data_IF_044731362943
#
_entry.id   IF_044731362943
#
_cell.length_a   1.000
_cell.length_b   1.000
_cell.length_c   1.000
_cell.angle_alpha   90.00
_cell.angle_beta   90.00
_cell.angle_gamma   90.00
#
_symmetry.space_group_name_H-M   'P 1'
#
loop_
_entity.id
_entity.type
_entity.pdbx_description
1 polymer ?
#
# COMPACT_ATOMS: atom_id res chain seq x y z
N UNK A 1 22.84 23.48 38.98
CA UNK A 1 22.26 24.99 38.45
C UNK A 1 22.52 26.22 39.38
N UNK A 2 23.28 27.16 38.77
CA UNK A 2 23.29 28.20 39.72
C UNK A 2 21.82 29.07 39.57
N UNK A 3 21.19 28.88 40.35
CA UNK A 3 20.08 29.50 40.38
C UNK A 3 20.02 30.48 41.28
N UNK A 4 20.85 31.58 41.72
CA UNK A 4 21.29 32.37 42.44
C UNK A 4 20.69 33.63 41.95
N UNK A 5 19.85 34.25 41.91
CA UNK A 5 19.31 36.19 41.80
C UNK A 5 19.38 37.10 43.06
N UNK A 6 20.24 38.16 42.43
CA UNK A 6 19.92 39.50 43.35
C UNK A 6 18.33 39.74 44.36
N UNK A 7 17.44 39.06 43.79
CA UNK A 7 16.51 39.62 43.79
C UNK A 7 15.51 39.13 43.02
N UNK A 8 14.01 38.85 43.47
CA UNK A 8 12.94 38.12 42.16
C UNK A 8 12.87 39.23 41.61
N UNK A 9 12.68 40.50 41.63
CA UNK A 9 12.38 41.33 40.67
C UNK A 9 13.19 41.69 39.71
N UNK A 10 14.46 41.47 39.89
CA UNK A 10 15.59 40.85 38.65
C UNK A 10 15.51 40.18 37.82
N UNK A 11 15.30 39.24 38.30
CA UNK A 11 14.46 37.68 37.38
C UNK A 11 13.30 38.03 36.86
N UNK A 12 12.12 38.83 37.24
CA UNK A 12 11.34 39.10 36.55
C UNK A 12 11.12 40.39 35.62
N UNK A 13 12.20 41.42 35.64
CA UNK A 13 12.91 42.04 34.60
C UNK A 13 13.28 41.51 33.04
N UNK A 14 13.39 40.17 32.97
CA UNK A 14 14.22 38.84 32.34
C UNK A 14 13.37 38.63 31.72
N UNK A 15 12.16 37.96 32.29
CA UNK A 15 11.14 37.18 31.56
C UNK A 15 10.69 37.36 30.06
N UNK A 16 10.31 38.48 30.03
CA UNK A 16 10.00 39.11 28.75
C UNK A 16 11.22 39.26 27.53
N UNK A 17 12.56 39.18 27.78
CA UNK A 17 13.79 38.62 27.01
C UNK A 17 13.84 37.08 26.79
N UNK A 18 13.56 36.37 28.13
CA UNK A 18 13.81 35.17 27.69
C UNK A 18 12.37 34.88 27.30
N UNK A 19 11.31 35.03 27.04
CA UNK A 19 10.34 34.21 26.38
C UNK A 19 10.69 34.59 25.42
N UNK A 20 10.81 35.87 24.32
CA UNK A 20 11.24 36.18 23.10
C UNK A 20 12.33 35.59 22.27
N UNK A 21 13.40 35.49 23.38
CA UNK A 21 14.62 34.85 22.64
C UNK A 21 14.49 33.53 22.94
N UNK A 22 13.58 32.46 23.20
CA UNK A 22 13.55 30.79 22.96
C UNK A 22 12.31 31.05 22.06
N UNK A 23 12.44 29.84 21.29
CA UNK A 23 11.48 30.29 19.95
C UNK A 23 10.57 29.10 20.27
N UNK A 24 9.62 29.23 21.56
CA UNK A 24 9.06 27.75 22.30
C UNK A 24 7.54 28.35 22.46
N UNK A 25 6.67 28.23 21.97
CA UNK A 25 5.08 28.54 22.77
C UNK A 25 5.11 27.99 24.34
N UNK A 26 5.79 29.47 25.53
CA UNK A 26 5.89 28.84 26.51
C UNK A 26 5.08 29.62 27.27
N UNK A 27 4.80 29.49 28.31
CA UNK A 27 4.23 30.54 29.69
C UNK A 27 5.37 30.76 30.64
N UNK A 28 5.30 31.56 31.49
CA UNK A 28 6.86 31.65 32.75
C UNK A 28 5.99 32.38 34.03
N UNK A 29 6.08 31.52 35.33
CA UNK A 29 5.42 32.02 36.21
C UNK A 29 6.67 32.17 37.20
N UNK A 30 6.60 33.11 37.66
CA UNK A 30 7.04 33.50 38.98
C UNK A 30 7.10 33.90 40.48
N UNK A 31 7.08 32.96 41.33
CA UNK A 31 6.03 33.45 42.76
C UNK A 31 7.21 33.70 43.80
N UNK A 32 6.82 34.51 44.55
CA UNK A 32 7.66 34.30 46.38
C UNK A 32 7.01 33.27 46.83
N UNK A 33 7.46 33.36 48.31
CA UNK A 33 7.03 31.87 49.28
C UNK A 33 5.53 32.02 49.55
N UNK A 34 4.43 32.61 48.75
CA UNK A 34 3.73 32.90 49.27
C UNK A 34 2.11 33.23 48.25
N UNK A 35 2.72 33.39 47.16
CA UNK A 35 1.88 34.25 45.92
C UNK A 35 2.78 34.42 44.65
N UNK A 36 1.98 34.49 43.79
CA UNK A 36 2.62 34.64 41.89
C UNK A 36 2.81 36.07 42.33
N UNK A 37 3.87 36.69 41.54
CA UNK A 37 4.74 37.41 41.49
C UNK A 37 4.70 38.49 39.82
N UNK A 38 4.82 37.39 38.88
CA UNK A 38 4.80 37.65 37.72
C UNK A 38 4.15 36.54 37.22
N UNK A 39 3.81 36.44 35.54
CA UNK A 39 3.03 35.69 34.93
C UNK A 39 3.21 36.47 33.52
N UNK A 40 3.73 35.45 32.57
CA UNK A 40 3.86 35.66 31.27
C UNK A 40 3.32 34.46 30.31
N UNK A 41 2.07 34.76 29.77
CA UNK A 41 1.26 33.69 29.35
C UNK A 41 2.18 33.94 27.77
N UNK A 42 2.10 32.52 27.13
CA UNK A 42 2.25 31.80 25.63
C UNK A 42 1.18 32.46 25.09
N UNK A 43 1.40 32.26 23.76
CA UNK A 43 0.21 32.45 22.42
C UNK A 43 -0.79 31.19 22.81
N UNK A 44 -0.59 29.74 22.76
CA UNK A 44 -1.50 29.43 22.91
C UNK A 44 -1.46 28.60 24.43
N UNK A 45 -0.55 28.90 25.37
CA UNK A 45 -0.32 28.12 26.53
C UNK A 45 -0.55 29.17 27.58
N UNK A 46 -2.00 29.52 28.04
CA UNK A 46 -2.09 30.18 29.35
C UNK A 46 -2.70 29.71 30.43
N UNK A 47 -2.28 29.57 31.62
CA UNK A 47 -3.00 29.09 32.57
C UNK A 47 -3.63 30.01 33.20
N UNK A 48 -4.12 31.28 33.44
CA UNK A 48 -4.72 32.13 33.99
C UNK A 48 -4.41 32.79 35.39
N UNK A 49 -3.22 32.70 35.02
CA UNK A 49 -2.63 32.71 36.37
C UNK A 49 -2.83 34.98 36.70
N UNK A 50 -3.07 34.96 37.44
CA UNK A 50 -2.77 36.34 38.36
C UNK A 50 -1.66 37.11 38.88
N UNK A 51 -1.32 38.10 39.03
CA UNK A 51 -0.49 38.50 40.19
C UNK A 51 -1.23 38.88 41.39
N UNK A 52 -0.60 38.30 42.11
CA UNK A 52 -1.02 38.16 44.07
C UNK A 52 -1.91 37.11 44.05
N UNK A 53 -2.47 35.81 43.27
CA UNK A 53 -2.71 34.92 43.20
C UNK A 53 -2.01 34.06 44.29
N UNK A 54 -2.87 33.46 45.12
CA UNK A 54 -2.14 32.92 46.27
C UNK A 54 -1.80 31.47 46.08
N UNK A 55 -0.72 31.04 46.29
CA UNK A 55 0.15 29.26 46.07
C UNK A 55 -0.95 27.98 46.61
N UNK A 56 -1.20 27.40 45.59
CA UNK A 56 -1.69 26.15 46.15
C UNK A 56 -0.40 25.04 46.89
N UNK A 57 -0.72 25.11 47.85
CA UNK A 57 0.39 23.77 48.57
C UNK A 57 0.51 22.62 47.60
N UNK A 58 -0.57 22.18 46.91
CA UNK A 58 -0.27 20.67 46.45
C UNK A 58 0.17 21.37 45.00
N UNK A 59 0.90 22.36 44.36
CA UNK A 59 1.16 23.24 43.67
C UNK A 59 2.87 22.16 43.61
N UNK A 60 3.50 21.49 41.97
CA UNK A 60 4.39 21.57 41.84
C UNK A 60 5.60 22.33 42.14
N UNK A 61 5.58 23.88 42.04
CA UNK A 61 6.14 24.97 42.30
C UNK A 61 6.29 25.10 43.95
N UNK A 62 5.34 24.73 44.91
CA UNK A 62 5.24 25.00 46.20
C UNK A 62 6.56 23.83 46.73
N UNK A 63 6.24 22.52 46.35
CA UNK A 63 7.24 21.30 46.47
C UNK A 63 8.29 21.55 46.18
N UNK A 64 8.28 22.15 45.34
CA UNK A 64 10.24 21.93 44.38
C UNK A 64 10.97 23.59 45.20
N UNK A 65 10.23 23.90 46.24
CA UNK A 65 10.65 25.11 46.81
C UNK A 65 10.88 24.63 47.56
N UNK A 66 10.02 24.32 48.69
CA UNK A 66 9.25 23.28 49.68
C UNK A 66 10.86 22.38 50.06
N UNK A 67 11.33 21.57 49.25
CA UNK A 67 12.22 20.21 48.94
C UNK A 67 13.68 20.83 48.79
N UNK A 68 13.51 21.99 48.02
CA UNK A 68 14.57 22.65 47.32
C UNK A 68 15.20 21.74 46.28
N UNK A 69 13.96 20.75 45.64
CA UNK A 69 14.25 19.83 44.47
C UNK A 69 14.02 20.86 43.11
N UNK A 70 14.59 20.61 41.53
CA UNK A 70 13.92 20.93 40.76
C UNK A 70 12.93 19.99 39.79
N UNK A 71 11.75 20.16 39.53
CA UNK A 71 10.87 19.38 39.33
C UNK A 71 10.48 19.54 37.82
N UNK A 72 10.39 18.01 37.16
CA UNK A 72 9.93 18.38 35.89
C UNK A 72 8.95 16.70 35.29
N UNK A 73 7.58 18.09 34.86
CA UNK A 73 6.22 16.43 34.73
C UNK A 73 5.28 16.86 34.14
N UNK A 74 4.68 16.38 32.78
CA UNK A 74 3.63 16.28 32.50
C UNK A 74 2.80 16.58 33.08
N UNK A 75 1.65 17.66 32.40
CA UNK A 75 0.33 17.84 33.05
C UNK A 75 -0.32 17.51 31.83
N UNK A 76 -1.59 16.56 32.58
CA UNK A 76 -2.50 16.30 31.86
C UNK A 76 -3.88 17.67 31.05
N UNK A 77 -4.36 17.30 30.30
CA UNK A 77 -5.62 18.16 29.69
C UNK A 77 -6.74 18.57 30.87
N UNK A 78 -6.78 17.46 31.69
CA UNK A 78 -7.43 17.48 32.64
C UNK A 78 -7.67 18.82 33.76
N UNK A 79 -6.37 19.46 33.52
CA UNK A 79 -6.13 20.53 34.73
C UNK A 79 -6.27 21.41 34.28
N UNK A 80 -5.77 22.04 32.52
CA UNK A 80 -5.89 23.20 32.50
C UNK A 80 -6.29 23.47 30.97
N UNK A 81 -7.15 22.46 30.62
CA UNK A 81 -7.86 22.20 29.32
C UNK A 81 -6.68 21.71 28.14
N UNK A 82 -5.97 21.71 28.31
CA UNK A 82 -4.50 21.12 26.99
C UNK A 82 -2.99 20.72 28.16
N UNK A 83 -2.43 19.78 26.84
CA UNK A 83 -1.73 19.56 27.78
C UNK A 83 0.05 20.21 27.55
N UNK A 84 0.97 20.13 28.38
CA UNK A 84 1.80 20.79 28.67
C UNK A 84 3.17 19.56 29.66
N UNK A 85 4.19 20.34 29.17
CA UNK A 85 5.53 19.69 30.46
C UNK A 85 5.72 21.59 31.40
N UNK A 86 5.49 20.93 32.46
CA UNK A 86 5.99 21.68 33.09
C UNK A 86 7.09 21.61 34.47
N UNK A 87 7.89 23.03 34.26
CA UNK A 87 9.20 23.12 35.56
C UNK A 87 8.88 23.93 36.07
N UNK A 88 9.68 23.56 37.61
CA UNK A 88 9.60 24.30 38.68
C UNK A 88 10.89 24.08 38.98
N UNK A 89 10.96 25.57 39.29
CA UNK A 89 12.86 25.66 40.08
C UNK A 89 12.75 26.51 40.76
N UNK A 90 13.34 26.33 42.22
CA UNK A 90 13.06 27.22 43.92
C UNK A 90 14.69 27.91 43.14
N UNK A 91 14.08 29.19 43.44
CA UNK A 91 15.39 30.28 43.33
C UNK A 91 15.68 31.36 44.09
N UNK A 92 17.36 30.90 44.57
CA UNK A 92 18.14 31.40 45.88
C UNK A 92 18.56 32.76 45.60
N UNK A 93 18.65 33.49 46.67
CA UNK A 93 19.48 34.71 46.70
C UNK A 93 20.74 34.59 47.08
N UNK A 94 21.76 35.45 47.50
CA UNK A 94 23.15 35.02 47.46
C UNK A 94 23.40 34.49 48.70
N UNK A 95 23.18 34.15 49.62
CA UNK A 95 22.86 33.34 50.97
C UNK A 95 22.37 31.87 50.53
N UNK A 96 21.97 31.13 49.49
CA UNK A 96 21.76 30.24 49.03
C UNK A 96 19.80 29.67 50.03
N UNK A 97 19.70 30.65 50.55
CA UNK A 97 17.99 30.71 51.04
C UNK A 97 16.75 30.66 49.47
N UNK A 98 15.80 29.75 49.63
CA UNK A 98 15.04 29.68 49.02
C UNK A 98 14.02 31.47 49.12
N UNK A 99 14.06 32.00 48.03
CA UNK A 99 13.27 33.46 47.62
C UNK A 99 11.97 33.40 47.18
N UNK A 100 11.56 32.11 46.19
CA UNK A 100 10.37 31.97 45.23
C UNK A 100 11.09 30.66 44.94
N UNK A 101 10.36 30.80 43.66
CA UNK A 101 10.26 29.85 42.46
C UNK A 101 9.83 30.13 40.82
N UNK A 102 10.42 29.86 40.09
CA UNK A 102 10.05 29.93 38.42
C UNK A 102 9.81 28.71 38.75
N UNK A 103 8.33 28.92 37.14
CA UNK A 103 7.71 27.53 36.24
C UNK A 103 7.75 27.76 34.78
N UNK A 104 7.82 27.23 34.36
CA UNK A 104 8.03 27.56 32.61
C UNK A 104 7.35 26.25 32.42
N UNK A 105 6.11 26.61 31.64
CA UNK A 105 5.64 25.12 30.65
C UNK A 105 5.42 25.68 29.32
N UNK A 106 5.77 24.33 28.67
CA UNK A 106 5.93 24.51 27.29
C UNK A 106 4.86 23.91 26.80
N UNK A 107 4.46 23.96 25.20
CA UNK A 107 3.19 23.29 25.49
C UNK A 107 3.39 21.79 24.62
N UNK A 108 2.45 20.47 24.93
CA UNK A 108 3.17 19.49 24.02
C UNK A 108 2.43 19.30 22.84
N UNK A 109 3.16 18.48 22.14
CA UNK A 109 2.28 18.25 20.57
C UNK A 109 2.01 16.67 20.58
N UNK A 110 1.37 16.53 21.73
CA UNK A 110 0.54 15.06 21.74
C UNK A 110 0.20 14.83 19.87
N UNK A 111 -1.15 15.73 19.35
CA UNK A 111 -1.64 15.08 18.40
C UNK A 111 -0.74 15.09 17.03
N UNK A 112 0.56 15.21 17.32
CA UNK A 112 1.68 15.21 15.91
C UNK A 112 2.15 13.55 16.22
N UNK A 113 2.29 13.05 17.96
CA UNK A 113 3.03 11.81 17.78
C UNK A 113 1.76 10.90 17.48
N UNK A 114 0.41 11.46 18.06
CA UNK A 114 -0.53 10.37 17.48
C UNK A 114 -0.52 10.30 16.02
N UNK A 115 -0.34 11.01 15.16
CA UNK A 115 -0.57 11.61 13.94
C UNK A 115 0.29 10.14 13.17
N UNK A 116 1.88 10.79 13.95
CA UNK A 116 2.69 9.66 13.35
C UNK A 116 2.83 8.59 13.79
N UNK A 117 2.03 8.05 14.66
CA UNK A 117 1.93 6.46 14.77
C UNK A 117 0.68 6.02 14.20
N UNK A 118 -0.08 6.74 14.00
CA UNK A 118 -1.51 6.20 12.86
C UNK A 118 -0.97 6.20 11.66
N UNK A 119 0.43 7.24 11.15
CA UNK A 119 0.78 7.03 9.87
C UNK A 119 1.99 5.68 9.58
N UNK A 120 2.62 5.27 10.97
CA UNK A 120 3.23 3.79 11.05
C UNK A 120 2.16 2.77 11.14
N UNK A 121 1.18 3.18 11.73
CA UNK A 121 -0.15 1.78 11.79
C UNK A 121 -0.44 1.59 10.00
N UNK A 122 -0.65 2.76 9.32
CA UNK A 122 -0.93 2.61 8.24
C UNK A 122 0.36 2.19 7.00
N UNK A 123 1.44 2.27 7.20
CA UNK A 123 2.07 1.81 6.34
C UNK A 123 2.79 0.63 6.72
N UNK A 124 2.63 0.12 8.04
CA UNK A 124 2.22 -1.45 7.75
C UNK A 124 1.80 -1.95 7.21
N UNK A 125 0.26 -1.56 7.24
CA UNK A 125 -1.29 -2.35 6.30
C UNK A 125 -0.43 -2.05 5.04
N UNK A 126 0.16 -0.91 4.51
CA UNK A 126 0.47 -1.13 2.87
C UNK A 126 1.39 -2.02 2.63
N UNK A 127 2.29 -2.57 3.72
CA UNK A 127 3.45 -2.86 3.46
C UNK A 127 2.79 -4.28 3.45
N UNK A 128 1.97 -4.98 4.28
CA UNK A 128 0.84 -6.39 3.68
C UNK A 128 0.69 -6.07 2.69
N UNK A 129 -0.33 -5.51 2.30
CA UNK A 129 -0.85 -5.06 0.97
C UNK A 129 0.14 -5.46 -0.52
N UNK A 130 1.25 -4.76 0.02
CA UNK A 130 2.70 -4.50 -1.29
C UNK A 130 2.86 -6.03 -0.95
N UNK A 131 2.98 -6.89 -0.04
CA UNK A 131 3.45 -8.36 0.11
C UNK A 131 2.88 -9.50 -0.33
N UNK A 132 1.48 -8.96 -0.36
CA UNK A 132 -0.03 -9.60 -1.18
C UNK A 132 0.18 -9.28 -2.49
N UNK A 133 0.22 -8.13 -3.32
CA UNK A 133 0.45 -7.82 -4.77
C UNK A 133 2.07 -8.20 -5.16
N UNK A 134 3.20 -8.38 -4.34
CA UNK A 134 4.37 -9.17 -5.07
C UNK A 134 3.93 -10.81 -5.12
N UNK A 135 3.16 -11.18 -4.12
CA UNK A 135 2.90 -12.82 -4.54
C UNK A 135 1.73 -13.25 -5.26
N UNK A 136 0.67 -12.26 -5.67
CA UNK A 136 -0.14 -12.58 -6.53
C UNK A 136 0.50 -12.00 -7.81
N UNK A 137 1.27 -11.24 -8.04
CA UNK A 137 2.26 -10.93 -9.19
C UNK A 137 2.96 -12.29 -9.90
N UNK A 138 3.60 -13.24 -9.40
CA UNK A 138 4.00 -13.92 -9.03
C UNK A 138 3.40 -15.33 -9.67
N UNK A 139 2.19 -15.64 -8.89
CA UNK A 139 1.37 -16.33 -9.30
C UNK A 139 1.02 -16.43 -10.47
N UNK A 140 0.40 -14.82 -10.97
CA UNK A 140 -0.43 -14.17 -12.36
C UNK A 140 1.15 -15.16 -13.42
N UNK A 141 2.56 -15.13 -13.12
CA UNK A 141 3.38 -15.40 -14.10
C UNK A 141 3.55 -16.79 -14.29
N UNK A 142 3.25 -17.73 -13.07
CA UNK A 142 3.20 -18.88 -13.41
C UNK A 142 2.08 -19.18 -13.69
N UNK A 143 0.54 -18.99 -14.01
CA UNK A 143 -0.36 -19.54 -14.69
C UNK A 143 -0.28 -18.68 -16.17
N UNK A 144 0.56 -17.52 -16.15
CA UNK A 144 0.47 -16.91 -17.98
C UNK A 144 1.30 -18.29 -19.00
N UNK A 145 2.37 -18.83 -17.76
CA UNK A 145 3.34 -19.65 -18.30
C UNK A 145 2.65 -20.85 -18.70
N UNK A 146 1.59 -21.57 -17.56
CA UNK A 146 1.11 -22.95 -17.61
C UNK A 146 -0.28 -22.44 -18.89
N UNK A 147 -0.69 -21.42 -19.26
CA UNK A 147 -1.27 -20.84 -20.39
C UNK A 147 -0.76 -20.99 -21.36
N UNK A 148 -0.07 -20.86 -21.68
CA UNK A 148 1.24 -20.90 -23.12
C UNK A 148 1.37 -22.00 -23.67
N UNK A 149 1.81 -22.52 -22.61
CA UNK A 149 1.83 -24.22 -22.67
C UNK A 149 0.77 -24.86 -23.45
N UNK A 150 -0.65 -24.80 -22.54
CA UNK A 150 -1.94 -25.11 -22.69
C UNK A 150 -2.13 -24.45 -24.20
N UNK A 151 -2.03 -23.35 -24.76
CA UNK A 151 -2.08 -22.46 -26.13
C UNK A 151 -1.25 -23.35 -27.14
N UNK A 152 -0.03 -23.60 -26.85
CA UNK A 152 0.82 -24.19 -27.66
C UNK A 152 0.07 -25.89 -27.93
N UNK A 153 0.20 -26.55 -27.13
CA UNK A 153 -0.63 -27.81 -27.25
C UNK A 153 -2.04 -27.70 -27.93
N UNK A 154 -3.09 -27.04 -27.64
CA UNK A 154 -4.15 -26.74 -28.15
C UNK A 154 -3.91 -26.80 -30.12
N UNK A 155 -2.98 -25.65 -30.24
CA UNK A 155 -2.33 -25.20 -31.58
C UNK A 155 -1.70 -26.65 -31.93
N UNK A 156 -1.01 -27.29 -31.61
CA UNK A 156 -0.81 -28.59 -31.76
C UNK A 156 -1.84 -29.61 -32.32
N UNK A 157 -2.77 -29.87 -31.49
CA UNK A 157 -3.93 -30.50 -31.93
C UNK A 157 -4.56 -30.29 -33.16
N UNK A 158 -4.51 -28.85 -32.99
CA UNK A 158 -5.61 -28.38 -34.26
C UNK A 158 -4.83 -28.69 -35.33
N UNK A 159 -3.57 -28.89 -35.07
CA UNK A 159 -2.58 -29.05 -36.46
C UNK A 159 -2.17 -30.50 -37.38
N UNK A 160 -2.34 -31.45 -35.69
CA UNK A 160 -2.77 -33.10 -35.94
C UNK A 160 -4.01 -33.25 -36.20
N UNK A 161 -5.48 -32.33 -35.96
CA UNK A 161 -6.56 -33.24 -36.65
C UNK A 161 -6.60 -32.69 -37.73
N UNK A 162 -6.37 -31.63 -38.14
CA UNK A 162 -5.78 -30.71 -39.65
C UNK A 162 -5.35 -32.06 -41.00
N UNK A 163 -4.31 -32.96 -40.22
CA UNK A 163 -3.68 -33.95 -40.80
C UNK A 163 -4.68 -35.16 -41.06
N UNK A 164 -5.26 -35.29 -40.02
CA UNK A 164 -6.40 -36.58 -39.98
C UNK A 164 -7.43 -36.20 -40.75
N UNK A 165 -8.12 -34.91 -41.31
CA UNK A 165 -9.09 -34.68 -41.80
C UNK A 165 -8.70 -34.68 -43.56
N UNK A 166 -7.65 -34.56 -43.77
CA UNK A 166 -6.48 -34.55 -44.84
C UNK A 166 -6.69 -35.75 -45.54
N UNK A 167 -6.53 -36.65 -44.53
CA UNK A 167 -6.33 -38.32 -44.93
C UNK A 167 -7.94 -38.66 -45.25
N UNK A 168 -8.68 -38.23 -44.32
CA UNK A 168 -10.44 -38.85 -44.63
C UNK A 168 -10.86 -38.19 -45.99
N UNK A 169 -10.21 -36.88 -46.74
CA UNK A 169 -10.52 -36.16 -47.64
C UNK A 169 -9.64 -37.00 -49.31
N UNK A 170 -8.23 -37.46 -48.89
CA UNK A 170 -7.86 -38.09 -49.80
C UNK A 170 -8.43 -39.37 -50.13
N UNK A 171 -8.68 -40.23 -49.16
CA UNK A 171 -9.39 -41.36 -48.99
C UNK A 171 -11.05 -41.22 -49.62
N UNK A 172 -11.60 -40.20 -49.72
CA UNK A 172 -13.09 -39.64 -49.95
C UNK A 172 -12.90 -39.28 -51.17
N UNK A 173 -11.58 -38.74 -51.83
CA UNK A 173 -11.44 -38.23 -53.34
C UNK A 173 -11.30 -39.49 -53.91
N UNK A 174 -10.59 -40.93 -53.89
CA UNK A 174 -10.27 -41.74 -54.14
C UNK A 174 -11.60 -43.24 -54.48
N UNK A 175 -12.30 -42.71 -52.79
CA UNK A 175 -13.82 -43.52 -53.45
C UNK A 175 -14.48 -43.04 -54.36
N UNK A 176 -14.67 -41.97 -54.37
CA UNK A 176 -15.66 -41.15 -55.33
C UNK A 176 -14.84 -41.67 -57.07
N UNK A 177 -13.66 -41.73 -57.45
CA UNK A 177 -13.28 -42.09 -58.17
C UNK A 177 -13.46 -43.54 -58.63
N UNK A 178 -13.45 -44.32 -57.34
CA UNK A 178 -13.96 -45.83 -57.88
C UNK A 178 -15.00 -45.88 -57.86
N UNK A 179 -15.97 -45.21 -57.40
CA UNK A 179 -17.04 -45.35 -57.71
C UNK A 179 -17.87 -44.73 -58.86
N UNK A 180 -16.89 -44.22 -59.64
CA UNK A 180 -17.10 -43.25 -60.93
C UNK A 180 -17.10 -44.38 -62.25
N UNK A 181 -15.27 -45.48 -61.76
CA UNK A 181 -14.74 -46.40 -62.63
C UNK A 181 -15.97 -47.45 -62.59
N UNK A 182 -16.08 -47.57 -61.62
CA UNK A 182 -17.73 -48.94 -61.15
C UNK A 182 -18.62 -48.54 -61.82
N UNK A 183 -19.59 -47.54 -61.96
CA UNK A 183 -20.82 -46.70 -62.63
C UNK A 183 -20.93 -47.11 -63.81
N UNK A 184 -19.07 -46.24 -64.28
CA UNK A 184 -19.15 -46.82 -65.99
C UNK A 184 -18.78 -48.32 -66.56
N UNK A 185 -18.14 -49.15 -65.51
CA UNK A 185 -18.05 -50.75 -65.72
C UNK A 185 -19.63 -51.04 -65.71
N UNK A 186 -20.50 -50.84 -64.84
CA UNK A 186 -21.69 -51.58 -64.55
C UNK A 186 -22.61 -51.17 -65.79
N UNK A 187 -22.44 -49.91 -66.26
CA UNK A 187 -22.87 -49.38 -67.76
C UNK A 187 -23.30 -49.79 -68.73
N UNK A 188 -21.49 -50.61 -68.73
CA UNK A 188 -20.76 -51.03 -69.91
C UNK A 188 -21.67 -52.89 -70.40
N UNK A 189 -21.49 -53.74 -68.74
CA UNK A 189 -22.47 -54.61 -68.67
C UNK A 189 -23.87 -54.47 -68.91
N UNK A 190 -24.51 -53.83 -68.83
CA UNK A 190 -25.67 -53.27 -69.67
C UNK A 190 -26.74 -53.86 -68.68
N UNK A 191 -27.64 -55.10 -68.59
CA UNK A 191 -28.63 -55.06 -67.82
C UNK A 191 -27.95 -55.81 -66.51
N UNK A 192 -26.88 -56.75 -66.75
CA UNK A 192 -26.06 -57.40 -65.91
C UNK A 192 -25.39 -56.49 -64.85
N UNK A 193 -24.73 -55.39 -65.51
CA UNK A 193 -24.06 -54.53 -64.63
C UNK A 193 -25.93 -53.66 -63.57
N UNK A 194 -26.75 -53.94 -64.01
CA UNK A 194 -27.76 -52.75 -63.22
C UNK A 194 -27.72 -52.75 -61.67
N UNK A 195 -27.41 -54.11 -60.36
CA UNK A 195 -27.48 -53.60 -59.42
C UNK A 195 -25.90 -53.25 -58.77
N UNK A 196 -25.05 -53.30 -59.71
CA UNK A 196 -23.37 -52.70 -59.45
C UNK A 196 -23.79 -51.25 -59.77
N UNK A 197 -24.10 -50.88 -60.78
CA UNK A 197 -24.61 -49.69 -60.80
C UNK A 197 -25.16 -48.63 -59.47
N UNK A 198 -26.26 -49.00 -59.26
CA UNK A 198 -26.64 -48.45 -57.88
C UNK A 198 -25.43 -48.90 -57.08
N UNK A 199 -25.08 -49.57 -56.67
CA UNK A 199 -24.35 -49.65 -55.41
C UNK A 199 -23.11 -48.21 -55.57
N UNK A 200 -22.65 -48.29 -57.18
CA UNK A 200 -21.29 -47.38 -57.51
C UNK A 200 -21.81 -45.94 -57.26
N UNK A 201 -23.22 -45.81 -57.70
CA UNK A 201 -23.72 -44.82 -57.19
C UNK A 201 -23.57 -44.22 -56.01
N UNK A 202 -24.64 -45.14 -55.11
CA UNK A 202 -24.36 -44.66 -53.61
C UNK A 202 -22.64 -44.97 -52.62
N UNK A 203 -22.19 -45.32 -52.79
CA UNK A 203 -20.41 -44.84 -53.37
C UNK A 203 -20.09 -43.74 -53.68
N UNK A 204 -20.51 -43.24 -54.99
CA UNK A 204 -19.85 -41.66 -55.31
C UNK A 204 -20.61 -40.94 -54.65
N UNK A 205 -21.66 -41.26 -54.04
CA UNK A 205 -23.02 -40.00 -53.29
C UNK A 205 -22.18 -39.77 -51.70
N UNK A 206 -21.90 -41.25 -51.43
CA UNK A 206 -21.18 -40.90 -49.86
C UNK A 206 -19.89 -40.33 -49.40
N UNK A 207 -18.92 -40.09 -50.62
CA UNK A 207 -17.23 -39.82 -50.92
C UNK A 207 -18.08 -38.46 -51.41
N UNK A 208 -18.50 -37.95 -51.85
CA UNK A 208 -19.37 -36.50 -52.06
C UNK A 208 -19.26 -36.18 -50.92
N UNK A 209 -20.27 -36.31 -50.41
CA UNK A 209 -20.63 -35.84 -49.11
C UNK A 209 -19.29 -36.40 -47.66
N UNK A 210 -18.34 -36.85 -47.52
CA UNK A 210 -17.85 -36.59 -46.80
C UNK A 210 -16.83 -35.49 -47.72
N UNK A 211 -16.49 -35.53 -48.69
CA UNK A 211 -15.85 -34.60 -49.34
C UNK A 211 -15.80 -33.15 -48.60
N UNK A 212 -17.20 -32.65 -48.58
CA UNK A 212 -18.13 -31.87 -48.23
C UNK A 212 -17.68 -31.44 -46.83
N UNK A 213 -18.23 -32.51 -46.14
CA UNK A 213 -18.27 -32.35 -44.60
C UNK A 213 -16.80 -32.09 -44.14
N UNK A 214 -15.92 -33.05 -45.04
CA UNK A 214 -14.12 -32.09 -44.81
C UNK A 214 -13.66 -31.54 -44.82
N UNK A 215 -14.64 -30.17 -45.99
CA UNK A 215 -13.86 -29.16 -45.85
C UNK A 215 -14.62 -28.22 -44.26
N UNK A 216 -15.98 -28.52 -44.38
CA UNK A 216 -16.96 -27.76 -43.46
C UNK A 216 -16.33 -28.02 -41.86
N UNK A 217 -15.25 -29.13 -41.31
CA UNK A 217 -14.62 -29.36 -40.75
C UNK A 217 -13.21 -28.54 -40.56
N UNK A 218 -12.35 -28.44 -41.75
CA UNK A 218 -11.72 -27.76 -42.26
C UNK A 218 -11.72 -26.13 -42.16
N UNK A 219 -12.85 -25.31 -42.04
CA UNK A 219 -12.91 -24.31 -41.76
C UNK A 219 -12.81 -24.06 -40.39
N UNK A 220 -13.85 -24.87 -39.50
CA UNK A 220 -13.95 -25.10 -38.18
C UNK A 220 -12.42 -25.14 -37.66
N UNK A 221 -11.91 -25.95 -37.92
CA UNK A 221 -10.31 -25.83 -37.39
C UNK A 221 -9.70 -24.74 -37.67
N UNK A 222 -9.62 -24.17 -38.84
CA UNK A 222 -9.22 -22.72 -39.10
C UNK A 222 -9.91 -21.67 -38.15
N UNK A 223 -10.60 -21.83 -37.87
CA UNK A 223 -11.19 -20.98 -36.65
C UNK A 223 -10.97 -21.01 -35.62
N UNK A 224 -10.49 -22.21 -35.07
CA UNK A 224 -10.14 -22.80 -33.97
C UNK A 224 -8.66 -22.50 -33.77
N UNK A 225 -8.04 -22.28 -35.18
CA UNK A 225 -6.18 -22.21 -34.82
C UNK A 225 -5.85 -20.62 -34.56
N UNK A 226 -6.78 -19.62 -35.51
CA UNK A 226 -7.31 -18.07 -34.76
C UNK A 226 -7.62 -18.35 -33.71
N UNK A 227 -8.33 -18.54 -32.84
CA UNK A 227 -8.74 -18.39 -31.79
C UNK A 227 -7.30 -18.50 -30.61
N UNK A 228 -6.98 -20.01 -31.22
CA UNK A 228 -5.81 -20.31 -30.45
C UNK A 228 -4.52 -19.17 -30.25
N UNK A 229 -3.96 -18.47 -31.41
CA UNK A 229 -3.21 -17.83 -31.61
C UNK A 229 -3.32 -16.47 -31.11
N UNK A 230 -4.69 -15.86 -31.35
CA UNK A 230 -5.55 -14.96 -30.26
C UNK A 230 -5.09 -14.78 -28.75
N UNK A 231 -5.24 -16.27 -27.97
CA UNK A 231 -4.88 -16.80 -27.08
C UNK A 231 -3.54 -16.18 -26.33
N UNK A 232 -2.92 -16.88 -27.35
CA UNK A 232 -1.24 -16.77 -27.42
C UNK A 232 -1.03 -14.95 -27.32
N UNK A 233 -1.43 -13.95 -27.99
CA UNK A 233 -1.03 -12.91 -28.13
C UNK A 233 -1.69 -12.24 -26.40
N UNK A 234 -2.98 -12.70 -26.10
CA UNK A 234 -3.55 -11.97 -25.05
C UNK A 234 -2.45 -12.33 -23.49
N UNK A 235 -1.61 -13.97 -23.44
CA UNK A 235 -1.13 -14.20 -22.68
C UNK A 235 0.47 -13.38 -22.76
N UNK A 236 0.45 -13.27 -24.05
CA UNK A 236 1.74 -12.23 -23.93
C UNK A 236 1.73 -10.69 -23.32
N UNK A 237 0.41 -10.20 -23.50
CA UNK A 237 0.04 -8.83 -23.47
C UNK A 237 -0.19 -8.95 -21.94
N UNK A 238 -0.71 -10.11 -20.72
CA UNK A 238 -0.79 -10.25 -20.08
C UNK A 238 0.80 -10.28 -19.25
N UNK A 239 1.36 -11.06 -19.04
CA UNK A 239 2.35 -11.12 -19.17
C UNK A 239 3.66 -9.94 -19.31
N UNK A 240 3.25 -9.22 -19.86
CA UNK A 240 4.04 -7.71 -20.31
C UNK A 240 3.35 -6.56 -18.78
N UNK A 241 2.02 -7.19 -18.59
CA UNK A 241 1.42 -6.00 -17.17
C UNK A 241 2.14 -6.64 -15.60
N UNK A 242 2.24 -7.88 -15.98
CA UNK A 242 2.50 -8.51 -14.86
C UNK A 242 3.94 -8.23 -14.32
N UNK A 243 4.73 -7.73 -15.36
CA UNK A 243 6.05 -7.17 -14.94
C UNK A 243 6.12 -5.57 -14.40
N UNK A 244 5.46 -5.04 -15.48
CA UNK A 244 4.95 -3.63 -14.86
C UNK A 244 4.80 -3.54 -13.84
N UNK A 245 3.44 -4.07 -13.22
CA UNK A 245 3.20 -4.78 -11.75
C UNK A 245 4.53 -4.73 -11.14
N UNK A 246 5.19 -5.35 -11.43
CA UNK A 246 6.00 -6.38 -10.08
C UNK A 246 6.94 -4.87 -9.92
N UNK A 247 7.60 -4.27 -10.98
CA UNK A 247 8.25 -2.96 -11.00
C UNK A 247 7.57 -1.78 -10.26
N UNK A 248 6.50 -1.41 -10.20
CA UNK A 248 5.34 -0.13 -9.24
C UNK A 248 5.56 -0.96 -8.11
N UNK A 249 5.50 -2.18 -7.85
CA UNK A 249 5.09 -3.05 -6.74
C UNK A 249 6.64 -2.47 -5.88
N UNK A 250 7.74 -2.71 -6.61
CA UNK A 250 8.98 -2.85 -5.74
C UNK A 250 9.44 -0.82 -5.06
N UNK A 251 8.61 -0.25 -6.53
CA UNK A 251 8.71 1.51 -6.07
C UNK A 251 7.66 1.80 -5.11
N UNK A 252 7.15 1.50 -5.23
CA UNK A 252 6.27 1.26 -3.79
C UNK A 252 6.65 0.97 -2.43
N UNK A 253 7.20 -0.09 -2.70
CA UNK A 253 7.84 -0.66 -1.21
C UNK A 253 9.11 0.05 -1.29
N UNK A 254 10.13 1.23 -1.75
CA UNK A 254 10.92 1.34 -1.24
C UNK A 254 10.42 2.88 -1.17
N UNK A 255 9.22 3.05 -1.61
CA UNK A 255 8.66 4.82 -0.67
C UNK A 255 8.32 4.44 0.40
N UNK A 256 7.48 3.40 0.50
CA UNK A 256 7.09 3.13 2.10
C UNK A 256 7.92 2.99 3.06
N UNK A 257 9.42 2.51 2.77
CA UNK A 257 10.57 2.56 3.44
C UNK A 257 10.96 3.74 4.18
N UNK A 258 10.93 4.67 2.57
CA UNK A 258 11.28 6.55 3.26
C UNK A 258 10.46 6.77 4.07
N UNK A 259 9.29 6.23 3.69
CA UNK A 259 8.16 7.28 4.60
C UNK A 259 8.28 7.32 6.16
N UNK A 260 8.68 5.47 6.40
CA UNK A 260 8.76 5.20 7.80
C UNK A 260 9.98 5.53 8.38
N UNK A 261 10.87 5.62 7.55
CA UNK A 261 12.27 6.56 7.99
C UNK A 261 12.20 7.92 8.53
N UNK A 262 11.26 8.44 7.63
CA UNK A 262 10.54 10.19 8.29
C UNK A 262 10.02 10.58 9.20
N UNK A 263 9.07 9.39 9.21
CA UNK A 263 8.10 9.42 10.49
C UNK A 263 8.94 8.85 11.85
N UNK A 264 9.90 7.99 11.75
CA UNK A 264 10.22 7.61 12.64
C UNK A 264 11.08 9.25 13.14
N UNK A 265 11.89 10.20 12.21
CA UNK A 265 12.29 11.36 12.10
C UNK A 265 11.07 11.82 12.91
N UNK A 266 9.92 12.14 12.86
CA UNK A 266 9.08 13.09 13.04
C UNK A 266 8.71 13.19 14.61
N UNK A 267 8.71 11.67 14.63
CA UNK A 267 8.40 11.37 16.04
C UNK A 267 9.36 11.56 17.23
N UNK A 268 10.49 11.63 16.96
CA UNK A 268 11.79 11.72 17.47
C UNK A 268 12.00 13.32 17.51
N UNK A 269 11.55 13.99 16.62
CA UNK A 269 11.13 15.78 16.30
C UNK A 269 10.16 16.19 17.77
N UNK A 270 8.84 15.51 17.64
CA UNK A 270 7.77 15.60 18.37
C UNK A 270 7.97 15.65 20.09
N UNK A 271 8.59 14.29 20.03
CA UNK A 271 9.32 14.48 21.50
C UNK A 271 10.39 15.15 22.14
N UNK A 272 11.27 15.85 21.60
CA UNK A 272 11.99 16.69 21.90
C UNK A 272 11.31 18.21 21.69
N UNK A 273 9.93 18.52 21.50
CA UNK A 273 9.50 19.64 21.40
C UNK A 273 8.74 19.92 22.62
#
# INVERSE_FOLDING_TARGET
>A
MNNNVKSLESLVTLLPIIQAAVPADMSIAVCDRTQFIAYYPGENINLGIGVGHKLNPEEPLVIAMTENTFFRGDVPAEFYGFEFTGTALPVHDDQGIVIGGVAVQIRRHSELIELANQIVVALSQANDKIVQAVSGSNAIADLNRRLLVLSQEGGQSVEKTNQVVSVIKNVADQSNLLGLNASIEAAHAGDKGRGFGIVAGEIRKLSLETIASTKDIRQTLQELKEVTHQIGEAINQVASISKEQAVSTEQISAFIKEIQEMTGHLNDFARKL
#
